data_IF_399333054535
#
_entry.id   IF_399333054535
#
_cell.length_a   1.000
_cell.length_b   1.000
_cell.length_c   1.000
_cell.angle_alpha   90.00
_cell.angle_beta   90.00
_cell.angle_gamma   90.00
#
_symmetry.space_group_name_H-M   'P 1'
#
loop_
_entity.id
_entity.type
_entity.pdbx_description
1 polymer ?
#
# COMPACT_ATOMS: atom_id res chain seq x y z
N UNK A 1 15.01 20.21 -3.88
CA UNK A 1 15.31 19.07 -3.65
C UNK A 1 15.83 19.73 -1.97
N UNK A 2 15.00 19.18 -1.30
CA UNK A 2 15.12 19.64 0.58
C UNK A 2 16.26 18.39 1.36
N UNK A 3 17.44 19.00 1.36
CA UNK A 3 18.09 17.63 1.92
C UNK A 3 17.53 17.68 3.52
N UNK A 4 17.67 16.81 3.80
CA UNK A 4 17.74 16.36 5.22
C UNK A 4 16.14 16.45 5.87
N UNK A 5 14.87 16.43 5.41
CA UNK A 5 13.67 16.18 5.40
C UNK A 5 12.99 15.18 5.53
N UNK A 6 12.11 14.06 6.08
CA UNK A 6 11.89 12.82 5.69
C UNK A 6 11.04 13.43 4.49
N UNK A 7 10.95 12.43 3.08
CA UNK A 7 9.96 12.48 2.24
C UNK A 7 8.80 11.74 2.30
N UNK A 8 7.76 12.16 2.23
CA UNK A 8 6.53 11.37 1.82
C UNK A 8 6.57 10.14 0.76
N UNK A 9 6.25 9.01 1.15
CA UNK A 9 6.74 8.13 -0.26
C UNK A 9 5.78 7.53 -0.21
N UNK A 10 4.89 7.03 -1.97
CA UNK A 10 4.47 6.29 -2.35
C UNK A 10 4.39 4.82 -2.11
N UNK A 11 4.06 4.07 -1.70
CA UNK A 11 4.08 2.35 -1.68
C UNK A 11 2.68 2.12 -2.65
N UNK A 12 3.12 1.06 -3.56
CA UNK A 12 1.97 0.30 -4.31
C UNK A 12 2.14 -1.15 -4.28
N UNK A 13 1.00 -1.64 -3.68
CA UNK A 13 1.09 -3.13 -3.91
C UNK A 13 -0.10 -3.84 -5.02
N UNK A 14 0.36 -4.31 -5.45
CA UNK A 14 -0.33 -5.20 -6.16
C UNK A 14 -0.23 -6.90 -6.68
N UNK A 15 -1.24 -7.76 -6.55
CA UNK A 15 -1.37 -9.00 -6.78
C UNK A 15 -2.46 -9.49 -7.20
N UNK A 16 -2.43 -10.49 -7.59
CA UNK A 16 -3.55 -11.58 -7.88
C UNK A 16 -4.10 -12.70 -6.89
N UNK A 17 -4.89 -12.42 -6.16
CA UNK A 17 -5.15 -13.31 -5.12
C UNK A 17 -5.47 -14.65 -4.99
N UNK A 18 -5.56 -15.56 -4.12
CA UNK A 18 -6.26 -16.60 -4.26
C UNK A 18 -7.16 -16.78 -4.07
N UNK A 19 -8.01 -17.93 -3.86
CA UNK A 19 -9.31 -18.31 -4.09
C UNK A 19 -9.57 -18.00 -2.39
N UNK A 20 -8.69 -18.67 -1.69
CA UNK A 20 -9.04 -18.42 0.37
C UNK A 20 -9.02 -16.82 0.16
N UNK A 21 -7.63 -15.95 -0.39
CA UNK A 21 -7.79 -14.81 -0.06
C UNK A 21 -8.90 -13.62 -0.67
N UNK A 22 -9.69 -14.46 -1.74
CA UNK A 22 -11.02 -13.81 -1.97
C UNK A 22 -11.99 -13.78 -1.47
N UNK A 23 -12.13 -14.72 -0.46
CA UNK A 23 -13.02 -15.88 0.42
C UNK A 23 -13.15 -14.60 1.92
N UNK A 24 -11.67 -14.01 1.84
CA UNK A 24 -12.24 -13.29 2.99
C UNK A 24 -13.01 -12.43 3.45
N UNK A 25 -13.80 -12.68 4.91
CA UNK A 25 -14.71 -11.68 5.38
C UNK A 25 -14.58 -10.45 5.30
N UNK A 26 -15.60 -9.18 5.33
CA UNK A 26 -15.85 -8.34 5.13
C UNK A 26 -15.34 -7.74 6.06
N UNK A 27 -15.52 -8.57 7.48
CA UNK A 27 -15.21 -8.21 8.83
C UNK A 27 -13.74 -8.35 8.84
N UNK A 28 -13.31 -9.05 8.55
CA UNK A 28 -11.89 -9.18 8.65
C UNK A 28 -10.79 -8.11 7.68
N UNK A 29 -11.24 -8.02 6.82
CA UNK A 29 -10.93 -6.76 5.80
C UNK A 29 -11.44 -6.02 6.18
N UNK A 30 -12.13 -5.10 7.20
CA UNK A 30 -12.89 -3.56 7.80
C UNK A 30 -11.14 -4.04 9.41
N UNK A 31 -10.99 -5.45 9.73
CA UNK A 31 -10.01 -5.17 11.03
C UNK A 31 -8.99 -4.86 10.76
N UNK A 32 -8.17 -5.36 9.26
CA UNK A 32 -7.29 -5.07 8.25
C UNK A 32 -7.15 -3.75 7.97
N UNK A 33 -7.98 -3.03 7.38
CA UNK A 33 -7.98 -1.44 7.32
C UNK A 33 -7.88 -0.53 8.84
N UNK A 34 -8.80 -1.21 9.75
CA UNK A 34 -8.08 -0.94 11.37
C UNK A 34 -6.50 -0.85 11.64
N UNK A 35 -6.21 -2.03 11.67
CA UNK A 35 -5.07 -2.21 11.89
C UNK A 35 -3.64 -1.41 11.09
N UNK A 36 -3.88 -0.99 10.07
CA UNK A 36 -3.13 -0.38 8.68
C UNK A 36 -2.97 1.30 9.89
N UNK A 37 -3.75 1.82 10.44
CA UNK A 37 -3.96 2.96 11.01
C UNK A 37 -3.02 3.03 12.02
N UNK A 38 -2.77 2.12 12.59
CA UNK A 38 -1.53 1.88 13.66
C UNK A 38 -0.44 1.76 13.07
N UNK A 39 -0.47 1.86 11.84
CA UNK A 39 1.53 1.29 11.12
C UNK A 39 2.59 2.66 11.67
N UNK A 40 3.56 2.87 11.80
CA UNK A 40 3.99 3.94 12.68
C UNK A 40 4.48 4.39 10.78
N UNK A 41 4.03 6.19 10.77
CA UNK A 41 4.46 6.80 9.61
C UNK A 41 3.57 6.78 8.45
N UNK A 42 2.24 6.07 8.90
CA UNK A 42 1.26 5.71 7.70
C UNK A 42 -0.21 6.60 8.19
N UNK A 43 0.04 7.35 6.48
CA UNK A 43 -0.93 8.54 6.59
C UNK A 43 -3.03 7.79 6.14
N UNK A 44 -2.19 7.13 4.90
CA UNK A 44 -3.68 6.82 4.44
C UNK A 44 -3.45 5.83 3.39
N UNK A 45 -4.41 5.15 2.67
CA UNK A 45 -4.39 3.91 1.87
C UNK A 45 -5.63 4.40 1.02
N UNK A 46 -5.48 3.76 -0.39
CA UNK A 46 -6.47 3.32 -1.16
C UNK A 46 -6.38 1.96 -1.59
N UNK A 47 -7.69 1.41 -1.40
CA UNK A 47 -8.13 0.12 -1.48
C UNK A 47 -8.35 -0.30 -3.39
N UNK A 48 -7.42 -0.61 -3.99
CA UNK A 48 -7.99 -1.06 -5.55
C UNK A 48 -8.10 -2.73 -5.57
N UNK A 49 -8.81 -2.51 -6.81
CA UNK A 49 -8.98 -3.34 -7.86
C UNK A 49 -9.06 -3.65 -9.37
N UNK A 50 -8.77 -4.30 -10.26
CA UNK A 50 -8.42 -4.05 -11.83
C UNK A 50 -9.05 -5.41 -12.16
N UNK A 51 -10.37 -5.18 -12.12
CA UNK A 51 -11.39 -6.76 -12.70
C UNK A 51 -10.66 -7.15 -13.36
N UNK A 52 -10.29 -6.54 -14.45
CA UNK A 52 -9.83 -6.77 -15.96
C UNK A 52 -8.24 -7.68 -15.93
N UNK A 53 -7.51 -7.90 -14.96
CA UNK A 53 -6.89 -7.96 -14.60
C UNK A 53 -6.57 -9.23 -13.66
N UNK A 54 -7.60 -8.92 -12.81
CA UNK A 54 -7.92 -9.72 -12.01
C UNK A 54 -6.87 -9.56 -10.65
N UNK A 55 -7.02 -8.56 -10.86
CA UNK A 55 -5.51 -7.87 -9.66
C UNK A 55 -6.30 -6.85 -8.32
N UNK A 56 -5.73 -6.72 -7.32
CA UNK A 56 -6.18 -6.18 -6.34
C UNK A 56 -4.33 -5.63 -5.41
N UNK A 57 -5.22 -4.71 -4.57
CA UNK A 57 -3.77 -4.53 -3.73
C UNK A 57 -3.99 -3.09 -3.11
N UNK A 58 -3.23 -1.92 -2.94
CA UNK A 58 -3.35 -0.56 -2.12
C UNK A 58 -2.36 0.15 -2.66
N UNK A 59 -2.53 1.51 -2.59
CA UNK A 59 -1.52 2.57 -2.84
C UNK A 59 -1.72 3.36 -1.18
N UNK A 60 -0.63 3.22 -0.73
CA UNK A 60 0.22 3.82 0.81
C UNK A 60 0.16 4.56 0.09
N UNK A 61 0.52 6.25 1.63
CA UNK A 61 1.11 7.05 1.33
C UNK A 61 1.92 6.96 3.13
N UNK A 62 3.48 6.99 3.53
CA UNK A 62 3.58 6.61 4.42
C UNK A 62 4.72 8.22 4.34
N UNK A 63 5.26 8.76 6.09
CA UNK A 63 5.87 9.36 5.89
C UNK A 63 7.86 9.77 5.74
N UNK A 64 8.08 8.23 5.55
CA UNK A 64 9.06 7.77 5.32
C UNK A 64 9.47 6.20 4.42
N UNK A 65 10.68 6.38 3.49
CA UNK A 65 10.77 5.26 2.90
C UNK A 65 11.18 3.82 4.07
N UNK A 66 11.78 3.73 5.21
CA UNK A 66 12.03 2.90 5.88
C UNK A 66 10.81 2.73 6.27
N UNK A 67 9.83 3.55 6.99
CA UNK A 67 8.35 3.24 7.46
C UNK A 67 7.36 2.89 6.29
N UNK A 68 7.41 3.22 5.28
CA UNK A 68 7.06 2.19 4.23
C UNK A 68 7.66 0.91 3.99
N UNK A 69 9.02 0.53 3.63
CA UNK A 69 9.84 -0.63 3.66
C UNK A 69 9.21 -1.68 4.74
N UNK A 70 9.24 -1.33 5.78
CA UNK A 70 8.51 -1.79 7.34
C UNK A 70 7.15 -2.56 7.08
N UNK A 71 6.72 -1.80 6.48
CA UNK A 71 5.38 -2.75 6.13
C UNK A 71 5.22 -3.76 4.68
N UNK A 72 5.79 -2.76 3.58
CA UNK A 72 5.61 -3.26 2.33
C UNK A 72 6.44 -5.06 2.21
N UNK A 73 7.85 -5.02 2.67
CA UNK A 73 8.33 -6.38 2.79
C UNK A 73 7.96 -7.73 3.44
N UNK A 74 7.23 -7.44 4.42
CA UNK A 74 6.64 -7.86 5.42
C UNK A 74 5.09 -8.27 4.68
N UNK A 75 4.55 -7.50 4.09
CA UNK A 75 3.03 -7.61 3.48
C UNK A 75 3.86 -8.45 1.44
N UNK A 76 4.76 -8.45 1.40
CA UNK A 76 5.34 -9.18 -0.18
C UNK A 76 4.87 -10.87 0.56
N UNK A 77 6.15 -11.01 1.78
CA UNK A 77 5.92 -12.23 2.07
C UNK A 77 4.40 -13.36 2.38
N UNK A 78 3.92 -12.17 3.32
CA UNK A 78 2.65 -12.40 3.85
C UNK A 78 1.46 -12.58 2.63
N UNK A 79 1.67 -12.16 1.37
CA UNK A 79 1.00 -12.28 0.42
C UNK A 79 0.83 -13.83 -0.34
N UNK A 80 2.53 -13.88 -0.95
CA UNK A 80 2.47 -15.03 -1.48
C UNK A 80 2.49 -16.06 -0.40
N UNK A 81 2.90 -16.49 0.89
CA UNK A 81 2.37 -17.16 1.50
C UNK A 81 1.10 -18.08 1.91
N UNK A 82 0.00 -16.65 1.37
CA UNK A 82 -1.49 -16.91 1.93
C UNK A 82 -1.68 -17.10 0.22
N UNK A 83 -0.66 -17.46 -0.53
CA UNK A 83 -1.45 -18.38 -1.87
C UNK A 83 -0.94 -17.03 -3.15
N UNK A 84 -1.18 -15.72 -2.81
CA UNK A 84 -1.02 -14.52 -3.81
C UNK A 84 -0.03 -14.67 -4.80
N UNK A 85 -0.43 -14.43 -5.99
CA UNK A 85 0.68 -14.60 -6.84
C UNK A 85 0.55 -13.63 -7.67
N UNK A 86 1.81 -13.06 -8.58
CA UNK A 86 2.67 -12.18 -8.97
C UNK A 86 2.87 -10.69 -8.64
N UNK A 87 2.86 -10.63 -7.00
CA UNK A 87 3.53 -9.58 -6.26
C UNK A 87 4.17 -8.64 -6.27
N UNK A 88 3.44 -7.48 -6.94
CA UNK A 88 4.30 -6.55 -7.17
C UNK A 88 4.07 -4.97 -6.39
N UNK A 89 5.41 -4.99 -5.74
CA UNK A 89 5.61 -3.68 -4.20
C UNK A 89 6.36 -2.59 -5.17
N UNK A 90 6.18 -1.57 -5.39
CA UNK A 90 6.58 -0.10 -6.04
C UNK A 90 7.22 0.80 -4.34
N UNK A 91 8.21 1.57 -4.37
CA UNK A 91 8.02 2.78 -3.86
C UNK A 91 8.30 3.84 -4.74
N UNK A 92 7.62 4.86 -4.34
CA UNK A 92 7.96 5.72 -5.41
C UNK A 92 8.53 7.32 -4.50
N UNK A 93 8.76 7.69 -5.09
CA UNK A 93 8.89 9.58 -5.01
C UNK A 93 8.04 10.15 -5.56
N UNK A 94 7.17 11.21 -5.55
CA UNK A 94 6.79 11.91 -6.06
C UNK A 94 6.27 13.69 -6.19
N UNK A 95 6.55 14.29 -6.83
CA UNK A 95 6.03 15.75 -6.83
C UNK A 95 4.72 16.50 -6.00
N UNK A 96 6.10 16.86 -4.34
CA UNK A 96 4.40 17.01 -3.54
C UNK A 96 3.43 18.31 -4.14
N UNK A 97 4.48 18.98 -5.11
CA UNK A 97 4.13 21.21 -5.51
C UNK A 97 2.99 20.73 -6.87
N UNK A 98 3.78 19.95 -7.63
CA UNK A 98 2.16 19.49 -8.79
C UNK A 98 1.21 18.51 -8.22
N UNK A 99 1.29 17.39 -7.40
CA UNK A 99 0.47 16.64 -6.86
C UNK A 99 -0.61 17.77 -5.95
N UNK A 100 0.16 18.96 -5.47
CA UNK A 100 -1.07 19.57 -4.46
C UNK A 100 -1.94 20.54 -5.92
N UNK A 101 -1.27 20.67 -6.70
CA UNK A 101 -2.12 21.43 -7.42
C UNK A 101 -3.29 20.36 -8.03
N UNK A 102 -2.85 19.20 -8.34
CA UNK A 102 -4.24 18.28 -8.36
C UNK A 102 -4.50 17.74 -7.43
N UNK A 103 -5.09 18.50 -5.89
CA UNK A 103 -5.62 18.07 -5.02
C UNK A 103 -4.91 16.78 -4.43
N UNK A 104 -3.87 16.19 -4.75
CA UNK A 104 -3.60 15.14 -3.73
C UNK A 104 -3.37 14.84 -2.15
N UNK A 105 -4.26 14.24 -1.59
CA UNK A 105 -4.36 13.96 -0.13
C UNK A 105 -2.77 13.99 0.28
N UNK A 106 -2.21 14.88 1.07
CA UNK A 106 -1.08 14.50 1.95
C UNK A 106 -1.40 14.77 3.32
#
# INVERSE_FOLDING_TARGET
MRKGQPMPVLLIVSYVPSEAQEAIAAADRRASAERINALDGFRWKFWVREAAAGTRGGVYLFDSLEAARAWGEPTRERLSAAGGREVTIRYLDFDEALSAVNHAPF
#
